data_IF_416287359609
#
_entry.id   IF_416287359609
#
_cell.length_a   1.000
_cell.length_b   1.000
_cell.length_c   1.000
_cell.angle_alpha   90.00
_cell.angle_beta   90.00
_cell.angle_gamma   90.00
#
_symmetry.space_group_name_H-M   'P 1'
#
loop_
_entity.id
_entity.type
_entity.pdbx_description
1 polymer ?
#
# COMPACT_ATOMS: atom_id res chain seq x y z
N UNK A 1 -13.34 -10.77 12.07
CA UNK A 1 -13.47 -11.53 10.98
C UNK A 1 -14.03 -11.14 9.53
N UNK A 2 -15.10 -10.19 9.34
CA UNK A 2 -15.81 -10.39 8.17
C UNK A 2 -14.85 -8.99 7.45
N UNK A 3 -14.75 -8.00 8.35
CA UNK A 3 -13.72 -7.04 7.67
C UNK A 3 -12.23 -7.47 7.18
N UNK A 4 -11.36 -8.37 7.73
CA UNK A 4 -10.15 -8.96 6.79
C UNK A 4 -10.75 -10.16 5.66
N UNK A 5 -12.01 -10.70 6.00
CA UNK A 5 -12.01 -11.20 4.45
C UNK A 5 -12.55 -10.92 2.87
N UNK A 6 -12.37 -9.35 3.24
CA UNK A 6 -13.04 -8.43 2.25
C UNK A 6 -11.36 -7.86 1.90
N UNK A 7 -10.65 -8.01 2.39
CA UNK A 7 -9.54 -7.93 2.22
C UNK A 7 -8.35 -9.02 0.93
N UNK A 8 -8.52 -8.79 -0.81
CA UNK A 8 -7.52 -10.00 -1.31
C UNK A 8 -6.59 -9.72 -2.10
N UNK A 9 -5.97 -8.64 -1.09
CA UNK A 9 -4.03 -8.79 -1.69
C UNK A 9 -3.71 -7.19 -1.08
N UNK A 10 -2.73 -6.86 -1.25
CA UNK A 10 -2.07 -5.59 -1.25
C UNK A 10 -1.38 -4.92 -2.22
N UNK A 11 -1.26 -3.54 -2.15
CA UNK A 11 -0.59 -2.92 -3.45
C UNK A 11 0.48 -1.86 -2.19
N UNK A 12 1.73 -2.19 -2.19
CA UNK A 12 2.58 -0.82 -1.59
C UNK A 12 2.62 -0.22 -2.30
N UNK A 13 2.05 1.22 -1.31
CA UNK A 13 2.35 2.56 -2.32
C UNK A 13 3.44 3.59 -2.21
N UNK A 14 4.01 4.16 -2.63
CA UNK A 14 4.93 5.28 -2.59
C UNK A 14 6.49 4.84 -1.72
N UNK A 15 6.69 3.47 -2.39
CA UNK A 15 7.86 3.15 -2.17
C UNK A 15 8.86 4.00 -2.85
N UNK A 16 10.00 4.01 -1.71
CA UNK A 16 11.28 4.97 -2.23
C UNK A 16 12.54 3.96 -2.28
N UNK A 17 13.55 3.96 -3.09
CA UNK A 17 14.62 2.90 -2.91
C UNK A 17 14.74 1.56 -3.79
N UNK A 18 15.62 1.15 -3.57
CA UNK A 18 15.87 -0.21 -4.45
C UNK A 18 14.46 -1.30 -3.74
N UNK A 19 13.81 -1.37 -4.88
CA UNK A 19 12.60 -2.66 -4.56
C UNK A 19 13.35 -4.10 -4.04
N UNK A 20 14.50 -4.72 -4.02
CA UNK A 20 15.26 -5.84 -3.84
C UNK A 20 15.34 -5.72 -2.08
N UNK A 21 15.77 -4.84 -1.91
CA UNK A 21 15.28 -4.61 -0.16
C UNK A 21 14.57 -4.68 0.69
N UNK A 22 13.28 -4.85 0.26
CA UNK A 22 11.79 -4.59 0.23
C UNK A 22 11.39 -6.34 -0.14
N UNK A 23 11.65 -7.06 -0.83
CA UNK A 23 11.16 -8.60 -1.09
C UNK A 23 11.05 -8.91 -0.16
N UNK A 24 12.16 -9.38 1.10
CA UNK A 24 12.32 -10.13 2.16
C UNK A 24 10.15 -9.33 2.96
N UNK A 25 10.23 -8.42 2.78
CA UNK A 25 9.27 -8.14 3.78
C UNK A 25 8.14 -8.23 3.16
N UNK A 26 7.74 -8.15 1.47
CA UNK A 26 6.82 -8.58 0.86
C UNK A 26 6.25 -10.07 0.92
N UNK A 27 7.52 -11.29 0.53
CA UNK A 27 7.55 -12.63 1.45
C UNK A 27 6.69 -12.82 2.64
N UNK A 28 6.99 -12.23 3.34
CA UNK A 28 7.08 -11.77 5.11
C UNK A 28 5.19 -11.53 4.87
N UNK A 29 4.73 -10.42 4.07
CA UNK A 29 3.18 -10.27 4.37
C UNK A 29 2.51 -11.22 3.54
N UNK A 30 2.94 -12.03 2.27
CA UNK A 30 2.27 -12.51 1.84
C UNK A 30 2.19 -13.98 2.71
N UNK A 31 3.05 -14.40 3.24
CA UNK A 31 3.18 -15.85 4.25
C UNK A 31 2.64 -15.45 4.93
N UNK A 32 2.33 -14.14 6.20
CA UNK A 32 1.80 -13.83 7.10
C UNK A 32 0.14 -13.92 6.77
N UNK A 33 -0.34 -13.67 5.89
CA UNK A 33 -1.89 -13.25 5.71
C UNK A 33 -2.49 -14.21 4.64
N UNK A 34 -1.42 -14.69 4.11
CA UNK A 34 -2.31 -15.78 2.58
C UNK A 34 -2.54 -14.93 1.55
N UNK A 35 -1.97 -13.72 1.64
CA UNK A 35 -3.00 -12.82 0.40
C UNK A 35 -1.70 -12.31 -0.36
N UNK A 36 -2.00 -12.05 -1.69
CA UNK A 36 -0.93 -11.73 -2.42
C UNK A 36 -0.33 -10.10 -2.06
N UNK A 37 0.23 -9.54 -3.05
CA UNK A 37 1.11 -8.44 -2.60
C UNK A 37 1.08 -8.37 -4.23
N UNK A 38 -0.07 -7.52 -5.13
CA UNK A 38 -0.30 -6.87 -6.19
C UNK A 38 0.43 -6.41 -7.09
N UNK A 39 1.88 -5.32 -6.49
CA UNK A 39 2.75 -5.00 -6.41
C UNK A 39 3.01 -3.74 -5.65
N UNK A 40 4.42 -3.08 -5.94
CA UNK A 40 4.73 -1.78 -5.27
C UNK A 40 4.88 -0.89 -5.77
N UNK A 41 4.31 0.42 -6.06
CA UNK A 41 3.89 1.76 -6.17
C UNK A 41 5.28 2.71 -6.23
N UNK A 42 6.30 2.80 -7.28
CA UNK A 42 7.27 3.57 -6.89
C UNK A 42 6.63 5.12 -6.32
N UNK A 43 7.80 5.57 -5.36
CA UNK A 43 7.23 7.32 -5.45
C UNK A 43 7.71 8.04 -6.76
N UNK A 44 6.40 8.19 -7.06
CA UNK A 44 6.17 9.12 -8.16
C UNK A 44 6.27 11.06 -7.86
N UNK A 45 7.43 11.19 -8.62
CA UNK A 45 7.19 12.99 -8.10
C UNK A 45 6.21 13.67 -9.36
N UNK A 46 5.69 14.22 -8.42
CA UNK A 46 4.06 15.26 -8.74
C UNK A 46 3.10 14.48 -8.96
N UNK A 47 3.25 13.65 -8.36
CA UNK A 47 1.73 12.74 -8.12
C UNK A 47 1.52 12.99 -6.63
N UNK A 48 0.73 13.79 -6.78
CA UNK A 48 -0.65 14.35 -5.16
C UNK A 48 -1.24 13.40 -5.37
N UNK A 49 -1.56 12.51 -4.52
CA UNK A 49 -2.74 11.85 -3.85
C UNK A 49 -2.81 12.36 -2.03
N UNK A 50 -4.39 12.53 -1.96
CA UNK A 50 -4.76 13.39 -1.00
C UNK A 50 -4.41 12.12 0.20
N UNK A 51 -4.61 12.49 1.15
CA UNK A 51 -5.03 11.34 2.06
C UNK A 51 -5.64 10.63 2.40
N UNK A 52 -5.97 9.48 2.33
CA UNK A 52 -7.00 8.55 2.57
C UNK A 52 -8.47 9.39 3.33
N UNK A 53 -7.93 9.64 4.60
CA UNK A 53 -8.62 10.27 5.67
C UNK A 53 -8.94 11.78 5.58
N UNK A 54 -7.85 12.53 4.54
CA UNK A 54 -8.16 13.83 3.97
C UNK A 54 -9.43 14.45 4.25
N UNK A 55 -10.26 14.85 5.20
CA UNK A 55 -11.21 15.72 5.34
C UNK A 55 -11.13 16.97 4.27
N UNK A 56 -11.16 17.70 3.46
CA UNK A 56 -11.30 18.42 2.48
C UNK A 56 -12.21 19.39 3.73
N UNK A 57 -12.00 20.16 4.49
CA UNK A 57 -12.69 21.19 5.19
C UNK A 57 -12.40 21.70 4.23
N UNK A 58 -13.62 22.16 3.51
CA UNK A 58 -14.21 23.55 2.53
C UNK A 58 -14.01 24.84 3.52
N UNK A 59 -13.22 25.72 3.74
CA UNK A 59 -13.90 26.52 4.98
C UNK A 59 -14.76 27.31 3.78
N UNK A 60 -15.82 27.94 4.82
CA UNK A 60 -16.71 29.28 4.43
C UNK A 60 -16.67 30.51 5.00
#
# INVERSE_FOLDING_TARGET
ETERARVTGFIINRFRGDIALLEPGLDWLTARTGKPVFGVLPYLHGLHLDAEDAIVSAQV
#
